data_IF_367678285453
#
_entry.id   IF_367678285453
#
_cell.length_a   1.000
_cell.length_b   1.000
_cell.length_c   1.000
_cell.angle_alpha   90.00
_cell.angle_beta   90.00
_cell.angle_gamma   90.00
#
_symmetry.space_group_name_H-M   'P 1'
#
loop_
_entity.id
_entity.type
_entity.pdbx_description
1 polymer ?
#
# COMPACT_ATOMS: atom_id res chain seq x y z
N UNK A 1 -15.85 4.43 14.11
CA UNK A 1 -14.18 4.40 13.36
C UNK A 1 -13.81 5.14 13.99
N UNK A 2 -13.94 6.17 14.53
CA UNK A 2 -12.62 7.07 15.05
C UNK A 2 -11.96 6.32 16.37
N UNK A 3 -12.34 5.50 17.13
CA UNK A 3 -12.13 5.30 18.34
C UNK A 3 -10.95 3.95 17.96
N UNK A 4 -11.09 3.03 17.53
CA UNK A 4 -10.21 2.15 16.93
C UNK A 4 -8.80 2.69 16.29
N UNK A 5 -8.86 3.74 15.48
CA UNK A 5 -7.71 4.19 14.88
C UNK A 5 -6.71 5.07 15.98
N UNK A 6 -7.83 5.62 17.38
CA UNK A 6 -7.02 6.61 17.97
C UNK A 6 -6.12 5.61 19.21
N UNK A 7 -6.77 4.49 19.62
CA UNK A 7 -6.41 3.27 20.41
C UNK A 7 -4.82 2.58 19.59
N UNK A 8 -5.12 2.29 18.10
CA UNK A 8 -3.55 1.85 17.89
C UNK A 8 -2.74 2.61 17.15
N UNK A 9 -2.75 4.38 17.22
CA UNK A 9 -1.84 5.23 17.68
C UNK A 9 -1.36 5.14 19.08
N UNK A 10 -2.44 5.19 19.74
CA UNK A 10 -1.69 5.18 20.90
C UNK A 10 -0.77 3.89 21.47
N UNK A 11 -1.02 2.83 21.05
CA UNK A 11 -0.26 1.71 21.11
C UNK A 11 0.83 1.50 20.51
N UNK A 12 1.18 1.96 19.04
CA UNK A 12 2.17 2.72 18.33
C UNK A 12 3.38 3.59 19.23
N UNK A 13 2.26 4.44 19.67
CA UNK A 13 3.34 6.17 20.68
C UNK A 13 3.72 5.19 21.92
N UNK A 14 2.95 4.38 22.46
CA UNK A 14 3.42 3.33 23.70
C UNK A 14 4.60 2.11 22.94
N UNK A 15 4.53 1.80 22.45
CA UNK A 15 5.60 0.67 21.52
C UNK A 15 7.22 1.74 21.60
N UNK A 16 6.82 2.61 20.52
CA UNK A 16 8.13 3.79 20.47
C UNK A 16 8.74 4.23 21.56
N UNK A 17 7.62 4.34 22.45
CA UNK A 17 8.59 5.34 24.06
C UNK A 17 8.83 4.28 24.81
N UNK A 18 8.49 2.62 24.54
CA UNK A 18 9.13 1.31 25.54
C UNK A 18 10.30 1.13 24.56
N UNK A 19 10.31 1.27 23.36
CA UNK A 19 11.42 0.87 22.60
C UNK A 19 12.81 1.87 22.40
N UNK A 20 12.25 3.39 22.98
CA UNK A 20 13.29 3.95 23.15
C UNK A 20 13.96 3.88 24.91
N UNK A 21 13.20 3.52 25.46
CA UNK A 21 13.51 3.19 27.07
C UNK A 21 14.62 1.89 27.00
N UNK A 22 14.69 1.00 26.14
CA UNK A 22 14.58 -0.05 25.59
C UNK A 22 16.25 0.14 25.23
N UNK A 23 16.82 0.95 24.82
CA UNK A 23 17.62 1.04 23.77
C UNK A 23 18.76 2.51 24.65
N UNK A 24 19.17 2.03 25.22
CA UNK A 24 20.16 3.09 26.13
C UNK A 24 21.14 4.22 25.10
N UNK A 25 21.38 3.80 23.93
CA UNK A 25 22.13 4.96 23.03
C UNK A 25 20.78 6.16 22.50
N UNK A 26 19.45 5.79 22.66
CA UNK A 26 18.37 6.72 22.19
C UNK A 26 17.72 7.21 23.39
N UNK A 27 18.49 7.44 24.70
CA UNK A 27 18.03 7.80 25.68
C UNK A 27 18.39 9.61 25.20
N UNK A 28 19.15 10.04 24.84
CA UNK A 28 20.08 11.13 24.75
C UNK A 28 18.85 11.84 23.57
N UNK A 29 18.01 11.30 22.67
CA UNK A 29 17.50 11.74 21.47
C UNK A 29 16.00 12.19 22.05
N UNK A 30 15.91 11.78 23.43
CA UNK A 30 14.39 12.25 24.21
C UNK A 30 14.73 13.52 24.87
N UNK A 31 15.70 14.37 24.19
CA UNK A 31 15.93 15.94 24.75
C UNK A 31 14.86 16.49 23.82
N UNK A 32 14.40 17.50 24.42
CA UNK A 32 13.66 18.67 23.95
C UNK A 32 14.40 18.81 22.63
N UNK A 33 13.15 19.53 21.83
CA UNK A 33 13.34 19.22 20.06
C UNK A 33 14.17 20.65 19.61
N UNK A 34 15.78 20.40 19.81
CA UNK A 34 16.83 21.35 19.38
C UNK A 34 16.24 21.97 18.39
N UNK A 35 16.97 23.57 18.24
CA UNK A 35 17.21 23.84 17.01
C UNK A 35 17.87 22.97 15.25
N UNK A 36 18.91 22.27 16.23
CA UNK A 36 19.67 21.03 15.20
C UNK A 36 18.41 19.81 14.92
N UNK A 37 17.19 19.68 15.18
CA UNK A 37 16.24 18.91 14.74
C UNK A 37 15.38 19.24 13.81
N UNK A 38 15.89 20.51 13.62
CA UNK A 38 14.66 21.18 11.99
C UNK A 38 15.81 21.53 11.15
N UNK A 39 17.05 20.82 11.41
CA UNK A 39 18.30 20.67 10.25
C UNK A 39 18.30 20.13 9.20
N UNK A 40 17.88 20.29 8.11
CA UNK A 40 17.70 19.53 7.07
C UNK A 40 16.11 18.84 6.94
N UNK A 41 15.32 19.97 7.42
CA UNK A 41 13.71 19.57 7.25
C UNK A 41 13.26 20.12 6.01
N UNK A 42 13.75 20.68 5.23
CA UNK A 42 13.27 21.05 3.83
C UNK A 42 13.62 19.90 3.21
N UNK A 43 14.81 19.21 3.21
CA UNK A 43 14.96 18.08 2.60
C UNK A 43 14.34 16.92 2.38
N UNK A 44 13.50 16.75 3.68
CA UNK A 44 12.32 15.83 3.98
C UNK A 44 11.42 16.07 3.78
N UNK A 45 10.93 17.65 3.34
CA UNK A 45 9.77 18.19 2.84
C UNK A 45 9.82 18.07 1.24
N UNK A 46 11.28 18.15 0.69
CA UNK A 46 11.11 18.39 -0.71
C UNK A 46 10.94 16.76 -1.42
N UNK A 47 11.54 15.82 -0.47
CA UNK A 47 10.86 14.28 -0.58
C UNK A 47 9.15 13.73 -0.33
N UNK A 48 8.98 14.50 0.65
CA UNK A 48 7.98 13.72 1.55
C UNK A 48 6.44 15.11 0.54
N UNK A 49 6.60 16.40 0.30
CA UNK A 49 5.61 16.50 -0.15
C UNK A 49 5.36 15.79 -1.99
N UNK A 50 6.15 15.92 -2.83
CA UNK A 50 5.69 15.13 -4.18
C UNK A 50 5.41 13.68 -3.61
N UNK A 51 5.80 13.12 -2.76
CA UNK A 51 4.63 11.57 -2.54
C UNK A 51 3.54 11.62 -1.99
N UNK A 52 3.31 12.44 -0.69
CA UNK A 52 2.14 12.40 -0.38
C UNK A 52 1.23 13.16 -2.05
N UNK A 53 1.83 13.95 -2.29
CA UNK A 53 0.67 14.49 -3.85
C UNK A 53 0.59 13.40 -4.39
N UNK A 54 1.23 12.79 -4.87
CA UNK A 54 1.46 11.09 -5.86
C UNK A 54 0.06 10.14 -5.27
N UNK A 55 0.28 9.71 -3.98
CA UNK A 55 -0.06 9.09 -3.21
C UNK A 55 -2.01 9.70 -3.01
N UNK A 56 -1.96 11.14 -2.30
CA UNK A 56 -3.19 11.47 -2.60
C UNK A 56 -4.19 11.66 -3.83
N UNK A 57 -3.18 12.31 -5.36
CA UNK A 57 -3.46 11.88 -6.07
C UNK A 57 -4.15 11.02 -7.14
N UNK A 58 -3.49 9.89 -6.71
CA UNK A 58 -4.18 8.48 -6.87
C UNK A 58 -5.51 7.98 -6.31
N UNK A 59 -5.37 8.70 -4.52
CA UNK A 59 -6.93 8.21 -3.97
C UNK A 59 -7.91 8.92 -4.68
N UNK A 60 -7.65 10.32 -5.08
CA UNK A 60 -9.04 11.21 -5.44
C UNK A 60 -9.47 10.62 -6.93
N UNK A 61 -8.20 10.13 -7.75
CA UNK A 61 -8.70 9.21 -9.13
C UNK A 61 -9.73 8.25 -8.89
N UNK A 62 -9.21 7.67 -7.51
CA UNK A 62 -10.27 6.31 -7.29
C UNK A 62 -11.70 6.83 -7.34
N UNK A 63 -11.39 8.00 -6.26
CA UNK A 63 -12.81 8.54 -5.96
C UNK A 63 -13.75 8.94 -7.21
N UNK A 64 -12.97 9.49 -7.84
CA UNK A 64 -13.61 10.69 -9.03
C UNK A 64 -14.41 9.42 -9.94
N UNK A 65 -13.57 8.26 -10.49
CA UNK A 65 -13.87 7.16 -10.83
C UNK A 65 -15.51 6.39 -10.08
N UNK A 66 -15.15 5.93 -9.01
CA UNK A 66 -16.65 5.78 -7.92
C UNK A 66 -17.70 6.68 -8.24
N UNK A 67 -17.35 8.23 -8.32
CA UNK A 67 -18.50 8.81 -8.48
C UNK A 67 -19.26 8.59 -10.04
N UNK A 68 -18.34 8.43 -10.93
CA UNK A 68 -18.71 8.47 -12.47
C UNK A 68 -19.28 7.08 -12.63
N UNK A 69 -19.21 6.02 -12.12
CA UNK A 69 -19.40 4.94 -12.38
C UNK A 69 -20.68 4.45 -11.23
N UNK A 70 -20.79 5.58 -10.53
CA UNK A 70 -22.47 6.10 -9.64
C UNK A 70 -22.86 6.71 -10.43
N UNK A 71 -22.47 7.29 -11.51
CA UNK A 71 -23.58 8.30 -12.10
C UNK A 71 -24.04 7.16 -13.61
N UNK A 72 -23.42 6.69 -14.10
CA UNK A 72 -23.66 5.41 -14.73
C UNK A 72 -25.00 4.43 -14.50
N UNK A 73 -25.07 3.78 -13.26
CA UNK A 73 -25.76 3.23 -13.02
C UNK A 73 -25.35 1.98 -11.75
N UNK A 74 -26.54 1.83 -10.94
CA UNK A 74 -26.24 1.03 -9.48
C UNK A 74 -25.42 -0.27 -9.95
N UNK A 75 -25.57 -0.77 -11.03
CA UNK A 75 -24.72 -2.38 -11.33
C UNK A 75 -23.38 -1.99 -11.32
N UNK A 76 -23.29 -0.87 -12.14
CA UNK A 76 -21.74 -0.42 -12.40
C UNK A 76 -20.82 -0.08 -11.40
N UNK A 77 -21.25 0.68 -10.48
CA UNK A 77 -20.56 0.63 -8.78
C UNK A 77 -20.62 -0.14 -8.52
N UNK A 78 -21.68 -1.23 -8.25
CA UNK A 78 -21.26 -2.65 -7.41
C UNK A 78 -20.29 -3.55 -8.11
N UNK A 79 -20.20 -3.54 -9.35
CA UNK A 79 -19.20 -4.28 -10.13
C UNK A 79 -17.95 -3.35 -9.79
N UNK A 80 -17.71 -2.38 -9.96
CA UNK A 80 -16.27 -1.41 -9.26
C UNK A 80 -15.96 -1.62 -8.10
N UNK A 81 -17.43 -1.70 -7.11
CA UNK A 81 -16.68 -1.94 -5.11
C UNK A 81 -16.24 -3.59 -5.18
N UNK A 82 -16.95 -4.59 -5.56
CA UNK A 82 -16.50 -5.91 -5.90
C UNK A 82 -15.27 -5.96 -6.26
N UNK A 83 -14.95 -5.19 -7.41
CA UNK A 83 -13.45 -5.51 -8.18
C UNK A 83 -12.71 -5.35 -7.09
N UNK A 84 -12.71 -3.91 -6.45
CA UNK A 84 -11.59 -3.18 -5.42
C UNK A 84 -11.32 -3.54 -4.61
N UNK A 85 -12.77 -4.56 -3.93
CA UNK A 85 -12.83 -5.44 -2.60
C UNK A 85 -11.77 -6.36 -3.12
N UNK A 86 -12.03 -7.48 -3.83
CA UNK A 86 -10.13 -8.58 -4.71
C UNK A 86 -9.28 -7.52 -4.51
N UNK A 87 -8.94 -6.55 -5.47
CA UNK A 87 -7.76 -5.88 -5.85
C UNK A 87 -6.98 -5.48 -4.21
N UNK A 88 -7.51 -5.16 -3.85
CA UNK A 88 -7.62 -4.74 -2.36
C UNK A 88 -6.58 -5.91 -1.56
N UNK A 89 -6.82 -6.52 -1.66
CA UNK A 89 -6.47 -7.81 -0.73
C UNK A 89 -5.15 -7.85 -1.13
N UNK A 90 -4.98 -8.18 -2.36
CA UNK A 90 -3.64 -8.83 -3.52
C UNK A 90 -2.73 -7.25 -3.06
N UNK A 91 -3.16 -6.40 -3.18
CA UNK A 91 -2.23 -5.17 -3.14
C UNK A 91 -1.97 -5.07 -1.83
N UNK A 92 -2.65 -5.08 -0.76
CA UNK A 92 -2.01 -5.38 0.74
C UNK A 92 -1.25 -6.31 0.54
N UNK A 93 -0.52 -7.28 0.30
CA UNK A 93 0.20 -8.44 0.37
C UNK A 93 1.33 -7.62 -0.21
N UNK A 94 1.52 -7.07 -1.50
CA UNK A 94 2.08 -6.75 -2.52
C UNK A 94 2.66 -5.25 -1.27
N UNK A 95 1.95 -4.59 -1.47
CA UNK A 95 2.43 -3.29 -0.30
C UNK A 95 2.95 -3.18 0.42
N UNK A 96 3.04 -4.39 1.40
CA UNK A 96 3.84 -5.57 2.42
C UNK A 96 4.97 -5.53 2.59
N UNK A 97 5.07 -6.32 1.27
CA UNK A 97 6.09 -6.72 0.75
C UNK A 97 7.08 -5.52 0.07
N UNK A 98 6.62 -4.59 -0.14
CA UNK A 98 7.06 -3.34 -0.99
C UNK A 98 7.78 -2.76 0.43
N UNK A 99 7.33 -2.17 1.52
CA UNK A 99 7.76 -1.77 2.55
C UNK A 99 9.04 -2.66 3.34
N UNK A 100 8.39 -3.88 3.37
CA UNK A 100 9.55 -4.97 3.96
C UNK A 100 11.29 -4.78 3.10
N UNK A 101 10.75 -4.52 1.92
CA UNK A 101 12.09 -4.23 0.57
C UNK A 101 12.85 -3.25 1.32
N UNK A 102 11.89 -2.03 1.38
CA UNK A 102 12.47 -0.98 1.45
C UNK A 102 13.36 -0.45 2.70
N UNK A 103 12.48 -1.09 3.91
CA UNK A 103 13.59 -1.45 5.17
C UNK A 103 14.65 -2.20 5.05
N UNK A 104 14.46 -3.28 4.35
CA UNK A 104 16.18 -4.07 4.16
C UNK A 104 16.91 -3.35 3.30
N UNK A 105 16.72 -2.68 2.63
CA UNK A 105 17.62 -1.60 1.59
C UNK A 105 18.12 -0.65 2.79
N UNK A 106 17.11 0.15 3.42
CA UNK A 106 17.18 0.87 4.42
C UNK A 106 18.46 0.35 5.42
N UNK A 107 18.07 -0.22 5.67
CA UNK A 107 19.40 -1.22 6.96
C UNK A 107 20.25 -0.94 6.83
N UNK A 108 20.59 -1.81 4.98
CA UNK A 108 21.49 -2.42 4.77
C UNK A 108 22.45 -0.94 4.18
N UNK A 109 22.47 0.26 3.38
CA UNK A 109 22.70 1.43 3.36
C UNK A 109 23.32 2.45 4.56
N UNK A 110 22.44 2.10 5.60
CA UNK A 110 22.67 2.24 6.48
C UNK A 110 23.70 1.68 7.55
N UNK A 111 24.24 0.61 7.17
CA UNK A 111 25.38 0.03 7.52
C UNK A 111 26.50 -0.19 6.40
N UNK A 112 26.58 0.61 5.65
CA UNK A 112 27.38 1.09 4.65
C UNK A 112 27.53 -0.22 3.72
N UNK A 113 26.87 -1.24 3.53
CA UNK A 113 27.09 -2.68 2.92
C UNK A 113 25.80 -2.09 1.39
N UNK A 114 26.56 -1.78 0.74
CA UNK A 114 25.37 -1.09 -0.63
C UNK A 114 25.59 -1.95 -1.37
N UNK A 115 26.39 -2.85 -1.61
CA UNK A 115 25.76 -4.23 -2.16
C UNK A 115 25.00 -5.49 -1.68
N UNK A 116 24.92 -5.75 -0.77
CA UNK A 116 23.96 -6.48 0.08
C UNK A 116 22.49 -5.72 -0.32
N UNK A 117 22.75 -4.68 -0.06
CA UNK A 117 21.24 -3.70 -0.65
C UNK A 117 21.06 -4.05 -1.80
N UNK A 118 21.72 -3.49 -2.54
CA UNK A 118 21.63 -3.95 -4.28
C UNK A 118 21.18 -5.88 -4.29
N UNK A 119 21.26 -6.76 -3.86
CA UNK A 119 20.90 -7.81 -4.04
C UNK A 119 19.51 -8.41 -3.50
N UNK A 120 19.49 -7.39 -2.09
CA UNK A 120 17.69 -7.27 -1.55
C UNK A 120 17.10 -7.06 -2.43
N UNK A 121 17.53 -5.40 -3.10
CA UNK A 121 16.77 -4.90 -3.96
C UNK A 121 15.78 -5.84 -5.45
N UNK A 122 16.99 -6.45 -5.87
CA UNK A 122 17.17 -7.55 -6.68
C UNK A 122 16.65 -8.64 -6.98
N UNK A 123 16.60 -9.75 -5.55
CA UNK A 123 15.86 -10.71 -5.40
C UNK A 123 14.28 -10.14 -4.58
N UNK A 124 14.03 -9.10 -4.01
CA UNK A 124 12.75 -8.49 -3.55
C UNK A 124 11.77 -7.92 -4.97
N UNK A 125 12.28 -7.60 -6.18
CA UNK A 125 11.80 -6.93 -7.55
C UNK A 125 11.51 -8.80 -7.98
N UNK A 126 12.45 -9.37 -8.30
CA UNK A 126 12.29 -11.20 -8.44
C UNK A 126 11.22 -11.25 -8.12
N UNK A 127 10.92 -11.48 -6.72
CA UNK A 127 9.93 -11.84 -6.04
C UNK A 127 8.64 -11.45 -6.21
N UNK A 128 8.60 -10.14 -6.61
CA UNK A 128 7.31 -9.26 -6.40
C UNK A 128 6.88 -9.39 -8.04
N UNK A 129 7.96 -9.44 -9.18
CA UNK A 129 7.42 -9.48 -10.51
C UNK A 129 6.86 -11.17 -10.79
N UNK A 130 7.41 -11.93 -9.92
CA UNK A 130 6.68 -13.59 -9.95
C UNK A 130 5.64 -13.67 -9.32
N UNK A 131 5.35 -13.35 -8.26
CA UNK A 131 4.34 -12.88 -7.13
C UNK A 131 3.08 -12.38 -8.17
N UNK A 132 2.76 -11.40 -8.84
CA UNK A 132 2.31 -10.93 -9.64
C UNK A 132 1.82 -10.81 -10.91
N UNK A 133 2.74 -11.76 -11.79
CA UNK A 133 2.41 -12.52 -12.21
C UNK A 133 1.88 -13.70 -12.57
N UNK A 134 2.05 -14.53 -10.95
CA UNK A 134 1.16 -15.85 -10.70
C UNK A 134 -0.10 -15.09 -9.95
N UNK A 135 -0.05 -14.01 -9.44
CA UNK A 135 -1.66 -13.57 -9.44
C UNK A 135 -2.34 -13.41 -10.29
N UNK A 136 -1.75 -12.72 -11.38
CA UNK A 136 -2.34 -11.94 -12.65
C UNK A 136 -3.29 -13.23 -13.13
N UNK A 137 -2.50 -14.17 -13.52
CA UNK A 137 -2.80 -15.55 -13.84
C UNK A 137 -3.58 -16.27 -13.38
N UNK A 138 -3.52 -16.80 -11.83
CA UNK A 138 -4.90 -16.87 -11.27
C UNK A 138 -6.09 -16.19 -11.26
N UNK A 139 -6.03 -14.99 -11.36
CA UNK A 139 -7.16 -14.31 -11.31
C UNK A 139 -7.97 -14.25 -12.97
N UNK A 140 -7.40 -14.28 -13.89
CA UNK A 140 -7.62 -14.61 -15.00
C UNK A 140 -8.38 -16.16 -15.09
N UNK A 141 -7.88 -17.04 -14.90
CA UNK A 141 -8.69 -18.07 -14.82
C UNK A 141 -9.55 -18.41 -13.43
N UNK A 142 -9.58 -17.66 -12.73
CA UNK A 142 -10.35 -18.16 -11.40
C UNK A 142 -11.47 -16.73 -10.92
N UNK A 143 -11.52 -16.16 -11.95
CA UNK A 143 -12.37 -14.41 -11.68
C UNK A 143 -13.77 -14.78 -11.72
N UNK A 144 -14.28 -15.47 -12.66
CA UNK A 144 -15.45 -15.90 -13.24
C UNK A 144 -16.26 -16.82 -11.94
N UNK A 145 -15.63 -17.30 -11.58
CA UNK A 145 -15.79 -18.36 -10.92
C UNK A 145 -15.87 -17.73 -9.49
N UNK A 146 -15.28 -17.16 -9.35
CA UNK A 146 -14.96 -16.21 -7.47
C UNK A 146 -16.27 -14.99 -7.87
N UNK A 147 -16.29 -14.43 -8.84
CA UNK A 147 -17.53 -13.56 -9.29
C UNK A 147 -18.73 -14.48 -8.91
N UNK A 148 -18.98 -15.75 -9.39
CA UNK A 148 -20.15 -16.75 -9.70
C UNK A 148 -20.77 -16.59 -8.28
N UNK A 149 -19.64 -17.02 -7.36
CA UNK A 149 -19.83 -17.61 -5.89
C UNK A 149 -20.27 -16.12 -4.82
N UNK A 150 -19.96 -14.97 -5.32
CA UNK A 150 -19.90 -14.05 -4.64
C UNK A 150 -21.28 -13.16 -4.91
N UNK A 151 -21.51 -13.16 -6.01
CA UNK A 151 -22.34 -12.08 -6.51
C UNK A 151 -23.50 -13.32 -7.67
N UNK A 152 -24.72 -12.50 -7.04
CA UNK A 152 -26.34 -13.73 -7.70
C UNK A 152 -26.76 -12.76 -9.17
N UNK A 153 -25.93 -11.72 -9.23
CA UNK A 153 -26.58 -11.07 -10.42
C UNK A 153 -26.29 -10.86 -11.47
N UNK A 154 -26.45 -11.87 -13.13
CA UNK A 154 -25.39 -11.88 -13.77
C UNK A 154 -25.35 -10.11 -14.61
N UNK A 155 -25.48 -9.25 -14.42
CA UNK A 155 -25.60 -8.52 -15.00
C UNK A 155 -24.02 -8.06 -14.55
N UNK A 156 -24.32 -7.54 -13.29
CA UNK A 156 -22.92 -7.51 -12.57
C UNK A 156 -21.70 -8.46 -12.47
N UNK A 157 -21.64 -9.52 -13.06
CA UNK A 157 -21.06 -10.16 -13.54
C UNK A 157 -20.50 -10.06 -15.00
N UNK A 158 -21.41 -9.52 -15.84
CA UNK A 158 -20.77 -9.50 -17.22
C UNK A 158 -20.07 -7.86 -16.94
N UNK A 159 -20.23 -6.92 -16.54
CA UNK A 159 -19.63 -6.00 -16.23
C UNK A 159 -18.31 -6.28 -15.10
N UNK A 160 -18.11 -6.84 -14.40
CA UNK A 160 -16.71 -7.45 -13.65
C UNK A 160 -16.10 -7.81 -14.73
N UNK A 161 -16.30 -9.30 -15.55
CA UNK A 161 -15.48 -9.68 -16.44
C UNK A 161 -14.68 -8.37 -17.20
N UNK A 162 -15.75 -7.70 -17.86
CA UNK A 162 -15.43 -6.63 -19.00
C UNK A 162 -13.85 -5.60 -18.15
N UNK A 163 -14.56 -5.11 -17.33
CA UNK A 163 -13.64 -4.09 -16.28
C UNK A 163 -12.39 -4.93 -15.99
N UNK A 164 -12.41 -6.38 -15.47
CA UNK A 164 -11.17 -6.61 -14.92
C UNK A 164 -9.72 -6.75 -15.92
N UNK A 165 -9.95 -6.98 -16.84
CA UNK A 165 -8.24 -6.71 -17.48
C UNK A 165 -7.84 -6.01 -17.46
N UNK A 166 -8.54 -4.04 -17.33
CA UNK A 166 -8.17 -3.61 -17.15
C UNK A 166 -7.57 -3.06 -15.69
N UNK A 167 -7.98 -3.92 -14.81
CA UNK A 167 -7.96 -3.42 -13.35
C UNK A 167 -6.67 -4.16 -12.95
N UNK A 168 -6.28 -5.42 -13.67
CA UNK A 168 -5.02 -6.36 -13.41
C UNK A 168 -3.67 -5.85 -14.12
N UNK A 169 -4.36 -4.97 -15.50
CA UNK A 169 -3.36 -4.19 -16.30
C UNK A 169 -2.98 -2.63 -14.72
N UNK A 170 -3.71 -1.93 -14.50
CA UNK A 170 -3.29 -0.84 -13.94
C UNK A 170 -2.56 -0.94 -12.86
N UNK A 171 -2.70 -2.25 -12.34
CA UNK A 171 -1.24 -2.39 -10.78
C UNK A 171 0.17 -2.80 -11.04
#
# INVERSE_FOLDING_TARGET
>A
MGYAGACTNIFIFAGCLAYTHCIEELKGSLSWPGLKSFEGLGTYFKLGIPCFLSTYLEWVAYELMGILCGYIGVNEQASQFVILNLVSFIYCFTHGLGVAINCLVGQSIGDGKIEEGKQYLRAGMLFAVVYVLSLNMSFFFYLEEILRMIITNEKVIELCVQVAPLAVLGQ
#
